data_IF_171772658254
#
_entry.id   IF_171772658254
#
_cell.length_a   1.000
_cell.length_b   1.000
_cell.length_c   1.000
_cell.angle_alpha   90.00
_cell.angle_beta   90.00
_cell.angle_gamma   90.00
#
_symmetry.space_group_name_H-M   'P 1'
#
loop_
_entity.id
_entity.type
_entity.pdbx_description
1 polymer ?
#
# COMPACT_ATOMS: atom_id res chain seq x y z
N UNK A 1 15.27 11.38 2.85
CA UNK A 1 16.05 10.90 4.22
C UNK A 1 14.18 9.98 4.61
N UNK A 2 14.58 8.86 4.75
CA UNK A 2 13.05 8.71 5.70
C UNK A 2 13.74 7.91 6.91
N UNK A 3 13.21 8.87 7.93
CA UNK A 3 13.16 8.60 9.23
C UNK A 3 12.75 7.56 9.85
N UNK A 4 12.87 5.89 9.89
CA UNK A 4 12.34 4.88 10.22
C UNK A 4 12.46 4.80 12.01
N UNK A 5 11.46 4.82 13.12
CA UNK A 5 11.49 4.52 14.56
C UNK A 5 11.28 3.32 14.52
N UNK A 6 11.52 2.69 15.77
CA UNK A 6 10.77 2.03 16.85
C UNK A 6 10.23 2.25 17.76
N UNK A 7 9.13 2.29 18.04
CA UNK A 7 8.58 1.87 19.66
C UNK A 7 8.64 0.76 20.00
N UNK A 8 9.24 0.50 21.15
CA UNK A 8 8.93 -0.83 22.23
C UNK A 8 8.11 -0.42 23.44
N UNK A 9 7.23 -1.10 23.60
CA UNK A 9 5.67 -1.30 24.13
C UNK A 9 6.44 -2.85 25.75
N UNK A 10 6.31 -2.64 26.82
CA UNK A 10 6.57 -3.43 27.64
C UNK A 10 5.29 -3.71 28.52
N UNK A 11 4.89 -4.92 28.36
CA UNK A 11 3.90 -5.10 30.01
C UNK A 11 5.02 -5.49 31.35
N UNK A 12 5.03 -4.53 31.90
CA UNK A 12 5.59 -4.98 33.52
C UNK A 12 4.84 -5.54 34.52
N UNK A 13 5.48 -5.95 35.21
CA UNK A 13 4.79 -6.89 36.74
C UNK A 13 5.75 -6.59 37.94
N UNK A 14 5.78 -6.21 38.64
CA UNK A 14 6.85 -5.50 39.87
C UNK A 14 8.31 -5.39 38.89
N UNK A 15 7.82 -4.67 38.19
CA UNK A 15 9.39 -3.99 37.60
C UNK A 15 10.19 -5.03 36.77
N UNK A 16 9.64 -6.48 36.71
CA UNK A 16 9.88 -7.51 35.29
C UNK A 16 9.33 -7.30 34.71
N UNK A 17 9.58 -7.02 32.90
CA UNK A 17 8.90 -7.46 31.90
C UNK A 17 8.38 -8.86 31.68
N UNK A 18 7.06 -8.70 31.84
CA UNK A 18 6.30 -10.09 31.39
C UNK A 18 5.78 -10.56 29.43
N UNK A 19 5.78 -9.64 28.89
CA UNK A 19 5.52 -9.11 27.51
C UNK A 19 5.68 -8.40 26.89
N UNK A 20 6.03 -8.29 25.71
CA UNK A 20 6.39 -6.94 25.00
C UNK A 20 6.51 -6.76 23.02
N UNK A 21 6.53 -5.54 22.68
CA UNK A 21 6.13 -5.66 21.28
C UNK A 21 7.06 -4.75 20.47
N UNK A 22 7.63 -4.60 19.20
CA UNK A 22 8.25 -3.58 18.79
C UNK A 22 7.81 -3.18 17.70
N UNK A 23 7.15 -1.81 17.46
CA UNK A 23 6.61 -1.48 16.64
C UNK A 23 7.14 -0.71 15.65
N UNK A 24 7.58 -0.61 14.17
CA UNK A 24 8.61 0.43 13.06
C UNK A 24 6.82 1.17 12.97
N UNK A 25 8.01 2.51 12.67
CA UNK A 25 7.33 3.78 12.19
C UNK A 25 8.13 4.63 11.61
N UNK A 26 7.29 5.36 11.21
CA UNK A 26 8.38 6.25 10.04
C UNK A 26 7.10 8.00 10.54
N UNK A 27 7.41 8.89 10.48
CA UNK A 27 7.12 10.41 10.06
C UNK A 27 7.52 10.89 8.44
N UNK A 28 6.32 11.61 8.32
CA UNK A 28 6.84 12.51 6.62
C UNK A 28 5.55 13.50 6.57
N UNK A 29 5.67 14.20 5.74
CA UNK A 29 4.52 14.26 5.66
C UNK A 29 4.84 15.14 3.77
N UNK A 30 3.30 14.84 3.15
CA UNK A 30 3.36 14.80 1.61
C UNK A 30 2.56 16.20 1.24
N UNK A 31 2.76 16.33 -0.30
CA UNK A 31 1.14 17.74 -0.44
C UNK A 31 1.11 17.17 -1.90
N UNK A 32 0.01 17.57 -2.25
CA UNK A 32 0.01 17.52 -3.97
C UNK A 32 -0.08 19.04 -4.69
N UNK A 33 0.57 19.99 -4.93
CA UNK A 33 0.13 21.14 -5.79
C UNK A 33 0.24 20.53 -7.34
N UNK A 34 -0.97 21.38 -7.61
CA UNK A 34 -1.51 21.17 -9.09
C UNK A 34 -0.83 21.47 -10.10
N UNK A 35 0.12 22.43 -10.09
CA UNK A 35 0.80 23.17 -10.94
C UNK A 35 2.20 22.21 -10.56
N UNK A 36 2.90 21.65 -9.70
CA UNK A 36 4.48 21.21 -9.09
C UNK A 36 3.88 19.96 -9.07
N UNK A 37 2.98 19.11 -9.18
CA UNK A 37 2.83 17.70 -8.68
C UNK A 37 3.22 17.49 -7.34
N UNK A 38 3.90 16.73 -7.09
CA UNK A 38 4.65 15.64 -5.63
C UNK A 38 5.05 16.36 -4.94
N UNK A 39 5.42 16.71 -3.48
CA UNK A 39 5.91 17.36 -2.59
C UNK A 39 6.38 15.96 -1.45
N UNK A 40 7.45 15.39 -1.03
CA UNK A 40 7.72 14.62 0.43
C UNK A 40 8.75 15.91 0.86
N UNK A 41 8.22 15.49 1.98
CA UNK A 41 9.08 16.28 3.25
C UNK A 41 9.72 17.97 2.72
N UNK A 42 8.76 18.28 1.93
CA UNK A 42 9.12 20.22 1.42
C UNK A 42 9.90 19.86 0.15
N UNK A 43 9.96 18.57 -0.20
CA UNK A 43 10.74 18.76 -1.35
C UNK A 43 10.16 17.79 -2.67
N UNK A 44 10.26 18.87 -4.05
CA UNK A 44 9.58 18.51 -5.12
C UNK A 44 9.94 16.68 -5.03
N UNK A 45 9.35 16.01 -5.41
CA UNK A 45 9.40 14.45 -5.87
C UNK A 45 8.62 13.69 -6.88
N UNK A 46 8.86 13.92 -7.77
CA UNK A 46 8.43 13.37 -9.27
C UNK A 46 8.47 11.85 -8.95
N UNK A 47 6.96 11.68 -9.14
CA UNK A 47 6.63 10.02 -9.00
C UNK A 47 6.95 8.89 -10.32
N UNK A 48 7.97 8.17 -10.59
CA UNK A 48 8.21 7.32 -11.56
C UNK A 48 7.66 5.99 -10.98
N UNK A 49 6.65 5.54 -11.38
CA UNK A 49 6.32 3.95 -10.90
C UNK A 49 5.78 3.37 -12.05
N UNK A 50 5.69 2.19 -11.28
CA UNK A 50 5.12 1.04 -11.92
C UNK A 50 3.69 0.20 -11.12
N UNK A 51 2.74 -0.38 -11.85
CA UNK A 51 1.39 -1.17 -11.38
C UNK A 51 2.29 -2.68 -11.10
N UNK A 52 2.13 -3.37 -9.80
CA UNK A 52 2.99 -4.52 -9.66
C UNK A 52 1.77 -5.15 -8.74
N UNK A 53 1.49 -6.48 -9.71
CA UNK A 53 0.66 -7.29 -8.70
C UNK A 53 1.49 -8.40 -7.93
N UNK A 54 1.45 -8.90 -6.87
CA UNK A 54 2.12 -9.57 -6.13
C UNK A 54 1.78 -11.20 -6.69
N UNK A 55 2.30 -11.60 -7.82
CA UNK A 55 2.30 -13.04 -8.04
C UNK A 55 3.63 -12.78 -8.79
N UNK A 56 3.52 -14.77 -9.35
CA UNK A 56 4.56 -14.83 -10.11
C UNK A 56 4.05 -16.25 -11.08
N UNK A 57 4.15 -16.46 -12.07
CA UNK A 57 4.26 -17.71 -12.86
C UNK A 57 4.26 -19.11 -12.37
N UNK A 58 4.21 -19.07 -11.19
CA UNK A 58 5.12 -20.87 -10.45
C UNK A 58 4.39 -20.37 -9.04
N UNK A 59 4.48 -19.66 -8.23
CA UNK A 59 4.12 -19.54 -6.90
C UNK A 59 2.59 -18.61 -7.26
N UNK A 60 2.36 -18.30 -8.03
CA UNK A 60 1.00 -17.84 -7.73
C UNK A 60 1.12 -16.20 -6.56
N UNK A 61 0.35 -16.30 -5.13
CA UNK A 61 0.48 -15.79 -4.58
C UNK A 61 1.36 -15.88 -3.35
N UNK A 62 1.69 -17.08 -3.31
CA UNK A 62 2.53 -17.59 -2.54
C UNK A 62 4.34 -17.37 -2.45
N UNK A 63 4.40 -15.91 -3.20
CA UNK A 63 5.45 -15.58 -3.26
C UNK A 63 6.45 -15.26 -1.79
N UNK A 64 8.10 -15.98 -2.20
CA UNK A 64 8.84 -15.79 -0.77
C UNK A 64 9.48 -14.13 -0.48
N UNK A 65 10.15 -14.28 0.33
CA UNK A 65 10.20 -12.55 0.27
C UNK A 65 11.40 -12.49 -0.49
N UNK A 66 12.45 -13.29 -1.01
CA UNK A 66 13.46 -13.21 -1.70
C UNK A 66 12.81 -12.76 -2.98
N UNK A 67 12.04 -13.76 -3.62
CA UNK A 67 10.93 -13.38 -4.95
C UNK A 67 10.82 -11.64 -4.98
N UNK A 68 9.69 -11.09 -4.06
CA UNK A 68 9.55 -10.16 -3.31
C UNK A 68 11.04 -8.85 -3.53
N UNK A 69 12.01 -8.80 -2.95
CA UNK A 69 12.98 -8.51 -2.93
C UNK A 69 13.59 -8.19 -4.39
N UNK A 70 13.88 -9.39 -5.49
CA UNK A 70 14.10 -9.21 -6.64
C UNK A 70 13.04 -8.39 -7.04
N UNK A 71 12.33 -8.61 -7.16
CA UNK A 71 10.95 -7.55 -8.07
C UNK A 71 11.40 -6.28 -7.84
N UNK A 72 11.63 -5.69 -6.72
CA UNK A 72 11.75 -4.28 -6.35
C UNK A 72 12.90 -4.08 -6.67
N UNK A 73 14.32 -4.72 -6.76
CA UNK A 73 15.41 -4.31 -7.29
C UNK A 73 15.36 -4.30 -8.49
N UNK A 74 14.41 -5.05 -9.29
CA UNK A 74 14.35 -4.27 -10.61
C UNK A 74 13.84 -2.98 -10.96
N UNK A 75 12.60 -2.41 -10.07
CA UNK A 75 11.69 -1.70 -10.39
C UNK A 75 12.91 -0.36 -9.96
N UNK A 76 13.85 -1.14 -8.32
CA UNK A 76 15.07 0.25 -8.51
C UNK A 76 16.14 0.49 -9.62
N UNK A 77 16.09 -0.55 -10.45
CA UNK A 77 16.95 -0.32 -11.53
C UNK A 77 16.32 0.30 -12.46
N UNK A 78 15.30 0.04 -12.89
CA UNK A 78 14.43 0.79 -13.39
C UNK A 78 14.05 2.17 -13.50
N UNK A 79 15.04 2.71 -12.08
CA UNK A 79 14.80 4.22 -12.06
C UNK A 79 13.59 4.68 -10.87
N UNK A 80 12.57 3.47 -10.47
CA UNK A 80 11.50 3.35 -9.89
C UNK A 80 11.43 4.55 -8.41
N UNK A 81 10.60 5.12 -7.87
CA UNK A 81 10.64 5.69 -7.11
C UNK A 81 9.06 5.50 -6.17
N UNK A 82 8.05 4.71 -6.96
CA UNK A 82 6.96 4.65 -6.50
C UNK A 82 6.16 3.28 -7.04
N UNK A 83 5.52 2.76 -6.74
CA UNK A 83 4.92 1.39 -6.80
C UNK A 83 3.53 1.56 -6.37
N UNK A 84 2.31 1.28 -7.39
CA UNK A 84 1.37 0.90 -7.21
C UNK A 84 0.36 -0.48 -6.75
N UNK A 85 0.45 -1.50 -5.62
CA UNK A 85 -0.08 -2.15 -5.44
C UNK A 85 -1.15 -2.56 -5.80
N UNK A 86 -1.39 -3.00 -7.12
CA UNK A 86 -2.62 -3.42 -8.37
C UNK A 86 -3.05 -4.94 -7.81
N UNK A 87 -4.25 -5.14 -7.58
CA UNK A 87 -5.36 -4.29 -7.30
C UNK A 87 -6.17 -4.29 -5.91
N UNK A 88 -5.51 -4.84 -4.88
CA UNK A 88 -5.72 -5.30 -3.71
C UNK A 88 -4.67 -5.09 -2.69
N UNK A 89 -4.78 -5.29 -1.27
CA UNK A 89 -4.14 -5.54 -0.33
C UNK A 89 -2.89 -6.61 -0.53
N UNK A 90 -1.49 -5.84 -0.57
CA UNK A 90 -0.44 -6.89 -1.17
C UNK A 90 -0.28 -7.42 0.44
N UNK A 91 1.35 -8.44 0.86
CA UNK A 91 1.70 -8.56 1.85
C UNK A 91 2.05 -7.71 2.28
N UNK A 92 2.40 -7.84 3.92
CA UNK A 92 2.99 -7.05 4.85
C UNK A 92 4.26 -6.77 4.35
N UNK A 93 4.93 -7.95 4.48
CA UNK A 93 6.37 -7.79 3.78
C UNK A 93 7.07 -6.85 2.09
N UNK A 94 6.06 -6.25 1.63
CA UNK A 94 5.97 -5.35 0.21
C UNK A 94 6.30 -4.33 1.05
N UNK A 95 5.04 -3.48 1.81
CA UNK A 95 5.19 -2.35 2.91
C UNK A 95 6.86 -2.19 3.24
N UNK A 96 6.81 -3.24 4.28
CA UNK A 96 8.45 -3.07 5.02
C UNK A 96 9.55 -2.77 4.01
N UNK A 97 9.15 -3.56 2.72
CA UNK A 97 10.08 -3.71 1.38
C UNK A 97 10.30 -1.88 0.83
N UNK A 98 8.82 -1.96 0.97
CA UNK A 98 8.86 0.21 0.64
C UNK A 98 9.72 0.81 1.47
N UNK A 99 9.22 0.58 2.89
CA UNK A 99 9.94 1.65 3.67
C UNK A 99 11.06 1.49 3.86
N UNK A 100 12.00 0.38 4.10
CA UNK A 100 13.09 0.03 3.42
C UNK A 100 14.07 1.04 2.41
N UNK A 101 13.43 1.04 1.25
CA UNK A 101 13.81 0.94 0.23
C UNK A 101 13.28 2.50 -0.28
N UNK A 102 13.03 3.20 0.45
CA UNK A 102 12.00 4.36 0.22
C UNK A 102 11.52 4.87 -0.70
N UNK A 103 10.17 3.89 -1.77
CA UNK A 103 9.24 3.76 -2.82
C UNK A 103 8.11 4.64 -1.58
N UNK A 104 7.62 5.52 -2.78
CA UNK A 104 6.16 5.88 -2.52
C UNK A 104 4.90 4.55 -2.65
N UNK A 105 4.29 4.55 -1.85
CA UNK A 105 3.25 3.09 -2.33
C UNK A 105 1.82 3.86 -2.48
N UNK A 106 0.99 3.47 -3.40
CA UNK A 106 -0.74 3.07 -3.67
C UNK A 106 -1.01 2.27 -3.54
N UNK A 107 -1.57 2.16 -2.16
CA UNK A 107 -2.19 0.52 -2.00
C UNK A 107 -3.57 0.77 -2.41
N UNK A 108 -4.47 -0.34 -2.75
CA UNK A 108 -6.01 -0.43 -2.82
C UNK A 108 -6.58 -1.54 -2.26
N UNK A 109 -7.75 -1.16 -1.77
CA UNK A 109 -8.60 -2.49 -1.64
C UNK A 109 -9.06 -2.73 -2.87
N UNK A 110 -9.52 -4.53 -3.17
CA UNK A 110 -9.88 -5.32 -4.30
C UNK A 110 -11.49 -5.19 -4.79
N UNK A 111 -11.73 -3.84 -5.13
CA UNK A 111 -12.61 -3.33 -5.40
C UNK A 111 -12.40 -3.47 -7.53
N UNK A 112 -12.64 -3.90 -8.10
CA UNK A 112 -12.36 -3.76 -9.47
C UNK A 112 -13.62 -3.77 -10.56
N UNK A 113 -13.57 -3.10 -11.51
CA UNK A 113 -14.73 -2.76 -12.15
C UNK A 113 -14.86 -3.71 -13.30
N UNK A 114 -16.05 -3.89 -13.62
CA UNK A 114 -16.37 -5.10 -14.31
C UNK A 114 -15.86 -4.41 -15.92
N UNK A 115 -15.60 -5.63 -16.47
CA UNK A 115 -14.70 -5.21 -18.34
C UNK A 115 -15.29 -6.21 -19.18
N UNK A 116 -16.23 -6.47 -19.17
CA UNK A 116 -17.14 -7.57 -20.32
C UNK A 116 -17.70 -6.58 -20.91
N UNK A 117 -17.61 -6.54 -22.27
CA UNK A 117 -17.89 -5.75 -23.22
C UNK A 117 -19.52 -6.50 -23.40
N UNK A 118 -20.37 -5.74 -23.36
CA UNK A 118 -22.17 -5.91 -23.54
C UNK A 118 -22.94 -6.72 -22.51
N UNK A 119 -22.15 -6.93 -21.08
CA UNK A 119 -23.24 -7.04 -20.02
C UNK A 119 -23.88 -5.86 -19.74
N UNK A 120 -24.77 -6.02 -19.19
CA UNK A 120 -25.76 -4.92 -18.86
C UNK A 120 -24.95 -4.72 -17.39
N UNK A 121 -24.49 -3.18 -17.60
CA UNK A 121 -24.11 -2.43 -16.07
C UNK A 121 -24.55 -3.52 -15.02
N UNK A 122 -23.74 -3.51 -13.62
CA UNK A 122 -24.24 -4.02 -12.94
C UNK A 122 -25.27 -3.52 -11.86
N UNK A 123 -25.99 -4.25 -11.23
CA UNK A 123 -26.75 -3.32 -10.45
C UNK A 123 -26.71 -2.16 -9.61
N UNK A 124 -27.02 -1.93 -9.37
CA UNK A 124 -26.11 -0.43 -7.79
C UNK A 124 -25.62 -1.41 -6.62
N UNK A 125 -24.67 -1.36 -6.35
CA UNK A 125 -23.75 -1.69 -5.24
C UNK A 125 -24.77 -1.50 -4.08
N UNK A 126 -24.89 -2.71 -4.11
CA UNK A 126 -25.65 -3.41 -2.67
C UNK A 126 -24.71 -2.27 -1.35
N UNK A 127 -25.97 -2.27 -0.44
CA UNK A 127 -25.37 -1.57 1.08
C UNK A 127 -24.72 -2.20 1.92
N UNK A 128 -24.58 -3.35 1.23
CA UNK A 128 -23.84 -4.70 1.87
C UNK A 128 -22.37 -4.83 1.23
N UNK A 129 -22.15 -4.35 -0.01
CA UNK A 129 -21.30 -4.14 -0.83
C UNK A 129 -20.22 -3.56 -0.57
N UNK A 130 -21.21 -2.07 -0.21
CA UNK A 130 -20.76 -1.06 0.15
C UNK A 130 -19.86 -0.61 1.64
N UNK A 131 -20.49 -1.21 2.51
CA UNK A 131 -20.05 -1.34 3.87
C UNK A 131 -19.21 -3.05 3.96
N UNK A 132 -18.83 -3.66 3.29
CA UNK A 132 -17.91 -4.57 3.06
C UNK A 132 -16.84 -3.39 2.51
N UNK A 133 -17.22 -2.57 1.52
CA UNK A 133 -15.52 -2.05 0.96
C UNK A 133 -15.09 -0.76 1.75
N UNK A 134 -16.41 -0.08 2.85
CA UNK A 134 -15.89 0.26 3.46
C UNK A 134 -14.70 0.00 4.80
N UNK A 135 -15.27 -1.34 5.30
CA UNK A 135 -14.32 -2.08 6.08
C UNK A 135 -12.96 -2.46 5.55
N UNK A 136 -12.74 -3.37 4.66
CA UNK A 136 -11.84 -3.40 4.02
C UNK A 136 -10.90 -2.06 3.88
N UNK A 137 -11.90 -0.76 3.53
CA UNK A 137 -10.49 0.37 3.55
C UNK A 137 -10.23 0.80 5.01
N UNK A 138 -10.98 0.42 5.99
CA UNK A 138 -10.57 1.01 7.27
C UNK A 138 -9.80 -0.21 7.99
N UNK A 139 -9.70 -1.39 7.72
CA UNK A 139 -8.46 -2.61 7.63
C UNK A 139 -7.11 -2.19 7.10
N UNK A 140 -7.55 -1.54 6.33
CA UNK A 140 -5.92 -1.60 4.99
C UNK A 140 -5.32 -0.02 5.19
N UNK A 141 -6.65 0.71 6.54
CA UNK A 141 -5.55 1.77 6.93
C UNK A 141 -4.81 1.68 8.13
N UNK A 142 -5.60 0.70 9.01
CA UNK A 142 -5.39 0.33 10.39
C UNK A 142 -4.03 -0.52 10.37
N UNK A 143 -3.88 -1.78 9.27
CA UNK A 143 -2.81 -2.48 9.09
C UNK A 143 -1.69 -1.46 8.29
N UNK A 144 -1.62 -0.55 7.30
CA UNK A 144 -0.88 0.09 6.79
C UNK A 144 -0.19 1.70 8.01
N UNK A 145 -0.66 1.82 8.50
CA UNK A 145 -1.02 3.26 9.34
C UNK A 145 0.85 3.58 9.59
N UNK A 146 1.43 2.17 9.83
CA UNK A 146 2.65 2.78 10.49
C UNK A 146 3.85 2.99 9.40
N UNK A 147 3.51 2.67 7.81
CA UNK A 147 4.21 2.58 7.14
C UNK A 147 4.34 3.70 6.33
N UNK A 148 5.69 4.44 6.73
CA UNK A 148 6.05 5.74 5.69
C UNK A 148 5.76 5.90 4.48
N UNK A 149 5.75 4.86 3.98
CA UNK A 149 5.61 4.56 2.02
C UNK A 149 4.72 5.04 2.02
N UNK A 150 3.20 4.24 2.43
CA UNK A 150 2.07 4.57 2.24
C UNK A 150 1.69 6.23 1.92
N UNK A 151 1.59 6.26 0.73
CA UNK A 151 0.91 7.50 0.63
C UNK A 151 -0.53 7.68 0.30
N UNK A 152 -0.61 7.00 -0.77
CA UNK A 152 -2.31 6.81 -1.25
C UNK A 152 -3.05 5.88 -0.96
N UNK A 153 -4.12 5.43 -0.98
CA UNK A 153 -5.20 4.42 -0.40
C UNK A 153 -6.33 4.64 -1.90
N UNK A 154 -6.29 3.78 -2.90
CA UNK A 154 -6.91 3.78 -3.61
C UNK A 154 -8.19 3.03 -3.39
N UNK A 155 -9.38 3.35 -4.03
CA UNK A 155 -10.65 2.74 -3.27
C UNK A 155 -11.15 1.90 -4.25
N UNK A 156 -10.80 1.54 -5.66
CA UNK A 156 -10.93 1.23 -7.08
C UNK A 156 -10.31 0.92 -8.08
N UNK A 157 -10.46 0.06 -8.61
CA UNK A 157 -10.14 -0.28 -10.37
C UNK A 157 -10.48 0.00 -11.45
N UNK A 158 -10.80 0.68 -12.62
CA UNK A 158 -11.36 0.51 -13.61
C UNK A 158 -12.99 0.44 -12.98
N UNK A 159 -13.23 0.93 -12.33
CA UNK A 159 -15.00 1.21 -12.42
C UNK A 159 -15.47 2.56 -13.13
N UNK A 160 -16.16 2.08 -14.21
CA UNK A 160 -16.43 2.38 -15.50
C UNK A 160 -17.61 3.13 -15.02
N UNK A 161 -18.19 5.05 -15.14
CA UNK A 161 -18.91 5.17 -14.59
C UNK A 161 -20.64 4.77 -15.42
N UNK A 162 -21.14 4.28 -13.79
CA UNK A 162 -22.57 3.68 -14.23
C UNK A 162 -23.38 5.38 -14.45
N UNK A 163 -23.68 5.41 -15.76
CA UNK A 163 -24.59 6.19 -16.60
C UNK A 163 -25.99 5.95 -16.09
#
# INVERSE_FOLDING_TARGET
MKLIFYAKISVLSGGTALDGVTEQFGVREFSIDREKGFFLNGKHTPLHGVNYHQDSPRAGWAMTNKQRERDYAVMRDMGCNAVRMAHYQHASEEYALCDKLGMCVWTEIGIIGKLCPGEPAEPQLSREFADSAMQQLTELIAQTYNHPSVMFYGMSNEIYQMS
#
